data_IF_210039450419
#
_entry.id   IF_210039450419
#
_cell.length_a   1.000
_cell.length_b   1.000
_cell.length_c   1.000
_cell.angle_alpha   90.00
_cell.angle_beta   90.00
_cell.angle_gamma   90.00
#
_symmetry.space_group_name_H-M   'P 1'
#
loop_
_entity.id
_entity.type
_entity.pdbx_description
1 polymer ?
#
# COMPACT_ATOMS: atom_id res chain seq x y z
N UNK A 1 -26.55 9.26 -2.00
CA UNK A 1 -25.62 9.10 -1.60
C UNK A 1 -25.39 7.62 -0.75
N UNK A 2 -24.65 7.19 -1.22
CA UNK A 2 -24.39 5.65 -0.49
C UNK A 2 -24.17 5.48 1.29
N UNK A 3 -24.60 4.30 1.37
CA UNK A 3 -24.73 4.04 2.94
C UNK A 3 -22.90 4.13 3.32
N UNK A 4 -22.37 3.92 2.62
CA UNK A 4 -20.83 4.10 3.07
C UNK A 4 -20.38 5.42 3.00
N UNK A 5 -20.58 6.32 2.26
CA UNK A 5 -20.52 7.53 2.15
C UNK A 5 -21.11 8.49 3.05
N UNK A 6 -22.37 8.08 3.30
CA UNK A 6 -23.43 8.49 4.56
C UNK A 6 -22.84 8.13 6.46
N UNK A 7 -22.10 7.04 5.85
CA UNK A 7 -21.12 6.43 7.68
C UNK A 7 -19.75 7.16 7.62
N UNK A 8 -19.34 7.06 6.28
CA UNK A 8 -17.93 7.81 6.43
C UNK A 8 -18.61 9.60 7.04
N UNK A 9 -19.34 10.36 6.69
CA UNK A 9 -19.38 11.91 6.68
C UNK A 9 -19.78 11.85 8.65
N UNK A 10 -20.68 10.78 9.28
CA UNK A 10 -21.40 10.85 10.42
C UNK A 10 -19.88 10.83 11.22
N UNK A 11 -18.92 9.70 10.67
CA UNK A 11 -17.65 9.12 11.36
C UNK A 11 -17.07 10.73 11.45
N UNK A 12 -16.45 11.38 10.65
CA UNK A 12 -15.91 12.53 10.31
C UNK A 12 -16.07 13.50 11.02
N UNK A 13 -17.32 13.46 11.05
CA UNK A 13 -18.24 15.03 11.75
C UNK A 13 -18.02 14.48 13.45
N UNK A 14 -17.54 13.09 13.63
CA UNK A 14 -17.53 13.17 15.22
C UNK A 14 -15.92 12.96 15.51
N UNK A 15 -15.11 12.60 14.96
CA UNK A 15 -14.00 13.51 14.79
C UNK A 15 -13.13 14.54 15.27
N UNK A 16 -12.61 14.64 16.66
CA UNK A 16 -12.03 15.94 16.39
C UNK A 16 -10.67 17.07 15.89
N UNK A 17 -11.55 17.98 15.73
CA UNK A 17 -10.54 18.90 14.32
C UNK A 17 -9.42 18.72 14.06
N UNK A 18 -8.68 18.48 14.85
CA UNK A 18 -7.22 18.25 14.81
C UNK A 18 -6.26 16.95 14.18
N UNK A 19 -7.60 15.86 14.05
CA UNK A 19 -7.17 14.53 13.30
C UNK A 19 -7.96 14.88 12.18
N UNK A 20 -8.82 15.73 11.62
CA UNK A 20 -9.21 15.78 10.33
C UNK A 20 -8.28 16.18 9.24
N UNK A 21 -6.90 16.63 9.54
CA UNK A 21 -5.88 16.84 8.42
C UNK A 21 -5.39 15.23 8.31
N UNK A 22 -5.10 14.59 9.49
CA UNK A 22 -4.42 13.33 8.92
C UNK A 22 -5.70 12.40 8.10
N UNK A 23 -7.29 12.51 8.37
CA UNK A 23 -7.59 11.69 7.95
C UNK A 23 -7.80 12.52 5.86
N UNK A 24 -7.90 13.42 5.67
CA UNK A 24 -8.21 14.34 4.83
C UNK A 24 -6.70 13.62 4.01
N UNK A 25 -5.41 13.59 4.27
CA UNK A 25 -3.87 13.29 4.19
C UNK A 25 -3.76 11.64 3.82
N UNK A 26 -4.93 11.56 4.64
CA UNK A 26 -4.63 9.71 4.26
C UNK A 26 -5.96 9.47 3.28
N UNK A 27 -6.96 9.94 2.82
CA UNK A 27 -7.77 9.95 1.57
C UNK A 27 -6.89 9.96 0.05
N UNK A 28 -6.69 11.26 0.23
CA UNK A 28 -5.72 12.07 -0.72
C UNK A 28 -4.49 10.58 -1.12
N UNK A 29 -4.45 9.99 -0.17
CA UNK A 29 -3.08 9.36 -0.17
C UNK A 29 -3.68 7.54 -0.84
N UNK A 30 -5.19 7.85 -0.40
CA UNK A 30 -5.69 6.29 -1.11
C UNK A 30 -5.92 6.53 -2.71
N UNK A 31 -6.49 7.90 -2.67
CA UNK A 31 -6.83 8.46 -4.20
C UNK A 31 -5.95 8.42 -5.24
N UNK A 32 -4.34 8.37 -4.76
CA UNK A 32 -3.28 8.76 -5.73
C UNK A 32 -2.96 6.93 -5.61
N UNK A 33 -3.12 6.45 -4.52
CA UNK A 33 -2.54 5.12 -4.94
C UNK A 33 -3.96 4.31 -5.71
N UNK A 34 -4.94 4.68 -6.33
CA UNK A 34 -6.11 3.93 -6.87
C UNK A 34 -5.66 4.10 -8.29
N UNK A 35 -4.71 5.36 -8.41
CA UNK A 35 -4.55 5.54 -10.05
C UNK A 35 -3.30 5.22 -10.36
N UNK A 36 -2.76 5.02 -9.40
CA UNK A 36 -1.36 4.33 -9.49
C UNK A 36 -1.85 2.36 -10.06
N UNK A 37 -1.09 2.01 -11.14
CA UNK A 37 -0.86 0.90 -10.72
C UNK A 37 -0.59 0.16 -9.76
N UNK A 38 -1.73 -0.98 -8.97
CA UNK A 38 -1.21 -1.55 -8.33
C UNK A 38 0.23 -1.90 -7.50
N UNK A 39 0.70 -2.31 -6.32
CA UNK A 39 1.89 -2.80 -5.94
C UNK A 39 2.21 -4.20 -6.75
N UNK A 40 1.20 -4.68 -7.25
CA UNK A 40 0.77 -5.89 -8.16
C UNK A 40 1.20 -5.83 -9.38
N UNK A 41 0.42 -5.03 -10.19
CA UNK A 41 0.80 -4.68 -11.38
C UNK A 41 2.16 -4.34 -11.72
N UNK A 42 2.84 -3.18 -11.02
CA UNK A 42 3.84 -2.75 -11.11
C UNK A 42 5.33 -3.43 -10.86
N UNK A 43 5.02 -4.74 -9.86
CA UNK A 43 6.03 -5.70 -9.94
C UNK A 43 5.54 -6.74 -11.21
N UNK A 44 4.89 -6.92 -11.57
CA UNK A 44 4.55 -7.91 -12.71
C UNK A 44 4.65 -7.22 -13.81
N UNK A 45 4.88 -5.55 -14.30
CA UNK A 45 5.49 -5.05 -15.10
C UNK A 45 6.73 -5.08 -15.64
N UNK A 46 7.67 -5.39 -14.41
CA UNK A 46 9.13 -5.70 -14.36
C UNK A 46 9.83 -7.25 -14.83
N UNK A 47 9.79 -7.02 -16.02
CA UNK A 47 10.41 -8.39 -16.53
C UNK A 47 11.17 -9.22 -15.96
N UNK A 48 10.86 -10.85 -15.30
CA UNK A 48 11.80 -11.19 -14.83
C UNK A 48 11.25 -11.35 -12.89
N UNK A 49 10.78 -10.40 -12.19
CA UNK A 49 10.68 -10.07 -11.33
C UNK A 49 9.54 -10.85 -10.60
N UNK A 50 8.57 -11.41 -10.58
CA UNK A 50 7.45 -12.38 -10.70
C UNK A 50 8.36 -13.66 -9.68
N UNK A 51 8.93 -13.77 -11.48
CA UNK A 51 10.06 -15.07 -11.00
C UNK A 51 11.18 -15.35 -9.99
N UNK A 52 11.97 -13.77 -9.86
CA UNK A 52 12.31 -13.56 -8.71
C UNK A 52 12.06 -13.99 -7.25
N UNK A 53 11.14 -13.54 -7.06
CA UNK A 53 10.35 -13.09 -5.89
C UNK A 53 10.00 -14.86 -5.99
N UNK A 54 9.14 -15.28 -6.87
CA UNK A 54 8.86 -17.02 -6.74
C UNK A 54 10.05 -18.01 -6.01
N UNK A 55 11.36 -17.72 -7.09
CA UNK A 55 12.59 -17.97 -6.70
C UNK A 55 13.13 -17.85 -5.32
N UNK A 56 13.79 -16.72 -4.73
CA UNK A 56 13.58 -16.31 -3.27
C UNK A 56 12.79 -16.92 -2.43
N UNK A 57 11.70 -17.15 -2.47
CA UNK A 57 10.77 -16.99 -1.83
C UNK A 57 10.78 -18.83 -1.45
N UNK A 58 11.67 -19.99 -1.96
CA UNK A 58 12.27 -20.57 -1.99
C UNK A 58 13.39 -21.12 -1.55
N UNK A 59 14.26 -20.20 -1.43
CA UNK A 59 15.88 -20.77 -1.27
C UNK A 59 15.72 -20.55 0.39
N UNK A 60 16.51 -21.08 1.02
CA UNK A 60 16.63 -21.03 2.39
C UNK A 60 17.74 -19.87 2.90
N UNK A 61 16.84 -19.52 4.28
CA UNK A 61 17.21 -18.16 4.41
C UNK A 61 18.84 -17.66 4.58
N UNK A 62 19.18 -19.34 4.95
CA UNK A 62 20.82 -19.44 5.70
C UNK A 62 22.35 -19.01 4.16
N UNK A 63 21.44 -19.02 3.13
CA UNK A 63 22.16 -18.53 1.77
C UNK A 63 22.21 -17.02 1.39
N UNK A 64 21.15 -16.45 1.93
CA UNK A 64 21.30 -15.19 1.95
C UNK A 64 22.23 -14.59 2.92
N UNK A 65 23.20 -13.19 2.23
CA UNK A 65 24.02 -13.16 2.94
C UNK A 65 23.29 -11.87 4.00
N UNK A 66 24.41 -12.07 5.12
CA UNK A 66 23.68 -11.31 6.48
C UNK A 66 24.12 -9.87 6.76
N UNK A 67 25.26 -9.84 5.81
CA UNK A 67 25.90 -8.50 5.49
C UNK A 67 25.75 -7.65 4.47
N UNK A 68 25.20 -6.44 4.50
CA UNK A 68 24.78 -5.73 3.31
C UNK A 68 26.03 -5.82 2.47
N UNK A 69 26.26 -5.60 1.13
CA UNK A 69 27.56 -5.95 0.62
C UNK A 69 27.81 -4.40 -0.31
N UNK A 70 28.05 -3.79 0.80
CA UNK A 70 28.05 -2.18 0.60
C UNK A 70 28.65 -1.09 1.76
#
# INVERSE_FOLDING_TARGET
>A
MNVLQSDLVKIANDIPYYYLQDLLDYANFLKEKSKKDSDTEYLESIPGMVDSIVKASKEDLKDCSKTPGW
#
